data_IF_166206761264
#
_entry.id   IF_166206761264
#
_cell.length_a   1.000
_cell.length_b   1.000
_cell.length_c   1.000
_cell.angle_alpha   90.00
_cell.angle_beta   90.00
_cell.angle_gamma   90.00
#
_symmetry.space_group_name_H-M   'P 1'
#
loop_
_entity.id
_entity.type
_entity.pdbx_description
1 polymer ?
#
# COMPACT_ATOMS: atom_id res chain seq x y z
N UNK A 1 51.65 21.79 -34.55
CA UNK A 1 52.10 22.40 -35.16
C UNK A 1 51.81 22.61 -36.73
N UNK A 2 50.81 23.75 -37.00
CA UNK A 2 50.20 23.52 -38.24
C UNK A 2 51.19 22.86 -39.21
N UNK A 3 51.03 21.66 -39.80
CA UNK A 3 51.95 22.01 -41.64
C UNK A 3 51.39 22.81 -42.24
N UNK A 4 52.32 23.98 -42.50
CA UNK A 4 52.31 24.79 -43.27
C UNK A 4 52.33 23.98 -44.63
N UNK A 5 51.07 24.68 -45.82
CA UNK A 5 51.01 23.80 -46.73
C UNK A 5 52.10 24.56 -47.65
N UNK A 6 53.08 23.82 -48.11
CA UNK A 6 54.27 24.19 -48.97
C UNK A 6 53.71 25.29 -49.89
N UNK A 7 53.26 26.16 -50.39
CA UNK A 7 52.55 27.13 -51.31
C UNK A 7 53.96 27.73 -52.02
N UNK A 8 54.27 27.28 -53.17
CA UNK A 8 55.25 27.82 -54.01
C UNK A 8 54.99 28.62 -54.90
N UNK A 9 54.97 30.21 -54.05
CA UNK A 9 54.80 31.20 -54.67
C UNK A 9 55.60 31.73 -56.01
N UNK A 10 56.91 31.53 -56.02
CA UNK A 10 57.73 31.65 -57.40
C UNK A 10 56.94 30.55 -58.57
N UNK A 11 56.89 29.67 -58.23
CA UNK A 11 56.45 28.46 -59.59
C UNK A 11 54.96 28.86 -60.05
N UNK A 12 54.02 29.70 -58.82
CA UNK A 12 52.83 30.26 -59.31
C UNK A 12 52.92 31.13 -60.28
N UNK A 13 54.10 32.41 -59.76
CA UNK A 13 54.31 33.63 -60.69
C UNK A 13 54.74 33.16 -61.77
N UNK A 14 55.50 32.29 -62.07
CA UNK A 14 56.34 31.86 -63.42
C UNK A 14 54.68 31.25 -64.01
N UNK A 15 54.07 30.65 -63.55
CA UNK A 15 52.79 29.82 -64.11
C UNK A 15 52.10 31.23 -64.72
N UNK A 16 51.49 32.49 -64.10
CA UNK A 16 50.89 33.59 -64.12
C UNK A 16 51.86 34.00 -65.28
N UNK A 17 52.98 34.31 -65.60
CA UNK A 17 54.02 34.87 -66.43
C UNK A 17 53.81 34.38 -67.67
N UNK A 18 53.66 33.02 -67.87
CA UNK A 18 53.59 32.15 -68.80
C UNK A 18 52.31 32.24 -69.87
N UNK A 19 50.96 32.65 -69.06
CA UNK A 19 49.93 32.82 -69.15
C UNK A 19 49.56 34.13 -69.53
N UNK A 20 50.47 35.20 -69.13
CA UNK A 20 50.14 36.55 -70.19
C UNK A 20 50.40 37.60 -69.02
N UNK A 21 50.57 37.59 -67.81
CA UNK A 21 50.31 38.30 -66.67
C UNK A 21 51.81 39.11 -66.76
N UNK A 22 51.33 40.40 -66.36
CA UNK A 22 53.14 41.33 -66.17
C UNK A 22 53.58 40.68 -65.15
N UNK A 23 55.23 40.83 -65.48
CA UNK A 23 55.82 40.26 -64.25
C UNK A 23 55.29 40.46 -62.78
N UNK A 24 55.08 41.82 -62.74
CA UNK A 24 54.68 43.12 -61.38
C UNK A 24 53.55 42.45 -60.44
N UNK A 25 52.94 42.16 -61.77
CA UNK A 25 50.82 41.24 -61.35
C UNK A 25 50.80 39.81 -60.88
N UNK A 26 51.85 39.28 -61.38
CA UNK A 26 52.39 37.82 -61.75
C UNK A 26 52.43 37.20 -59.82
N UNK A 27 53.73 38.16 -59.72
CA UNK A 27 54.44 38.30 -58.22
C UNK A 27 53.61 38.79 -57.39
N UNK A 28 52.64 39.98 -57.27
CA UNK A 28 51.94 40.13 -56.27
C UNK A 28 50.35 39.42 -56.08
N UNK A 29 49.88 38.49 -56.97
CA UNK A 29 48.86 37.95 -57.28
C UNK A 29 49.65 36.73 -56.11
N UNK A 30 50.70 36.09 -56.58
CA UNK A 30 51.04 34.89 -55.83
C UNK A 30 51.46 35.23 -54.12
N UNK A 31 51.91 36.53 -54.35
CA UNK A 31 52.09 36.95 -53.05
C UNK A 31 50.83 37.17 -51.79
N UNK A 32 49.84 37.72 -52.58
CA UNK A 32 48.66 38.14 -51.81
C UNK A 32 47.90 36.66 -51.84
N UNK A 33 48.04 35.73 -52.75
CA UNK A 33 47.17 34.14 -52.36
C UNK A 33 48.60 32.94 -51.09
N UNK A 34 49.38 33.09 -51.56
CA UNK A 34 49.95 32.74 -50.13
C UNK A 34 49.85 33.39 -48.68
N UNK A 35 49.78 34.49 -48.66
CA UNK A 35 49.39 35.13 -47.53
C UNK A 35 47.89 35.07 -46.77
N UNK A 36 47.18 34.75 -47.62
CA UNK A 36 45.52 34.32 -47.74
C UNK A 36 45.95 32.86 -47.41
N UNK A 37 46.44 31.65 -47.85
CA UNK A 37 46.31 30.41 -47.57
C UNK A 37 47.54 30.46 -46.20
N UNK A 38 48.31 31.43 -45.63
CA UNK A 38 49.03 30.96 -44.53
C UNK A 38 47.93 31.90 -43.24
N UNK A 39 46.98 33.06 -43.60
CA UNK A 39 46.19 33.70 -42.80
C UNK A 39 45.55 32.66 -41.97
N UNK A 40 44.34 32.04 -43.17
CA UNK A 40 43.61 31.15 -43.57
C UNK A 40 43.66 29.70 -42.41
N UNK A 41 43.00 29.75 -41.13
CA UNK A 41 42.77 28.89 -40.15
C UNK A 41 42.27 27.70 -41.06
N UNK A 42 42.58 26.79 -41.74
CA UNK A 42 42.35 25.67 -42.59
C UNK A 42 42.85 24.51 -41.69
N UNK A 43 41.58 23.43 -41.39
CA UNK A 43 41.75 22.26 -40.61
C UNK A 43 42.56 20.91 -41.91
N UNK A 44 43.32 21.01 -40.96
CA UNK A 44 44.46 19.70 -41.86
C UNK A 44 43.64 18.69 -41.88
N UNK A 45 44.37 17.69 -42.88
CA UNK A 45 43.64 16.45 -42.65
C UNK A 45 44.53 15.65 -41.10
N UNK A 46 45.22 16.20 -40.25
CA UNK A 46 45.73 15.93 -39.42
C UNK A 46 44.64 16.04 -38.04
N UNK A 47 43.97 17.15 -38.21
CA UNK A 47 42.88 17.72 -37.37
C UNK A 47 41.82 16.74 -37.70
N UNK A 48 40.74 16.69 -38.79
CA UNK A 48 40.12 16.10 -39.03
C UNK A 48 40.30 14.08 -38.65
N UNK A 49 41.88 13.81 -38.90
CA UNK A 49 41.88 12.61 -37.89
C UNK A 49 41.90 12.35 -36.61
N UNK A 50 42.29 13.26 -36.09
CA UNK A 50 42.22 13.49 -34.61
C UNK A 50 40.73 13.50 -33.90
N UNK A 51 39.76 14.49 -34.24
CA UNK A 51 38.46 14.47 -34.80
C UNK A 51 37.73 13.05 -35.14
N UNK A 52 37.97 12.69 -35.54
CA UNK A 52 37.70 11.50 -35.90
C UNK A 52 37.88 10.17 -34.83
N UNK A 53 39.22 9.81 -34.33
CA UNK A 53 39.09 9.21 -33.43
C UNK A 53 38.56 10.06 -32.27
N UNK A 54 38.62 10.78 -31.43
CA UNK A 54 37.73 11.54 -30.58
C UNK A 54 36.26 11.05 -30.57
N UNK A 55 35.65 11.21 -31.82
CA UNK A 55 34.17 10.77 -32.20
C UNK A 55 34.74 9.28 -31.98
N UNK A 56 35.13 8.42 -32.60
CA UNK A 56 34.75 7.42 -31.99
C UNK A 56 35.41 6.69 -30.87
N UNK A 57 36.41 7.69 -30.18
CA UNK A 57 36.10 7.01 -28.82
C UNK A 57 34.68 7.37 -28.15
N UNK A 58 34.08 8.08 -28.18
CA UNK A 58 33.22 8.69 -27.40
C UNK A 58 31.90 7.72 -28.06
N UNK A 59 31.93 7.66 -29.03
CA UNK A 59 30.72 6.36 -29.76
C UNK A 59 31.01 5.24 -29.43
N UNK A 60 32.30 4.88 -28.70
CA UNK A 60 32.80 3.45 -28.04
C UNK A 60 32.38 3.40 -26.42
N UNK A 61 32.77 4.43 -26.26
CA UNK A 61 32.55 4.95 -24.89
C UNK A 61 30.48 4.97 -24.41
N UNK A 62 30.30 6.04 -25.22
CA UNK A 62 28.52 5.72 -24.71
C UNK A 62 27.70 4.17 -25.05
N UNK A 63 28.87 3.36 -26.30
CA UNK A 63 27.73 2.05 -26.34
C UNK A 63 27.92 1.25 -25.21
N UNK A 64 29.46 1.49 -24.27
CA UNK A 64 29.76 0.64 -23.43
C UNK A 64 28.91 0.94 -22.25
N UNK A 65 29.02 2.38 -22.23
CA UNK A 65 27.24 2.93 -20.66
C UNK A 65 26.41 1.99 -20.80
N UNK A 66 25.86 2.38 -22.47
CA UNK A 66 24.43 1.80 -22.30
C UNK A 66 24.21 0.62 -22.82
N UNK A 67 25.25 -0.45 -23.18
CA UNK A 67 25.19 -1.74 -22.45
C UNK A 67 25.39 -2.05 -21.18
N UNK A 68 25.83 -1.52 -20.18
CA UNK A 68 25.91 -1.37 -18.68
C UNK A 68 24.91 -0.76 -18.19
N UNK A 69 24.31 0.19 -18.56
CA UNK A 69 22.85 0.37 -18.15
C UNK A 69 21.66 -0.27 -18.55
N UNK A 70 21.50 -0.59 -19.51
CA UNK A 70 20.49 -1.85 -19.95
C UNK A 70 20.89 -2.94 -18.80
N UNK A 71 21.82 -3.36 -18.60
CA UNK A 71 22.55 -4.68 -18.05
C UNK A 71 21.84 -4.97 -16.48
N UNK A 72 21.89 -3.43 -15.99
CA UNK A 72 21.68 -3.01 -14.33
C UNK A 72 20.31 -2.76 -14.64
N UNK A 73 19.72 -2.14 -15.52
CA UNK A 73 17.78 -1.83 -15.30
C UNK A 73 17.40 -3.04 -15.81
N UNK A 74 17.88 -4.47 -16.37
CA UNK A 74 17.28 -5.76 -17.00
C UNK A 74 17.80 -6.68 -15.56
N UNK A 75 18.71 -6.32 -14.45
CA UNK A 75 19.17 -7.08 -12.98
C UNK A 75 18.04 -6.53 -11.76
N UNK A 76 17.77 -5.43 -12.42
CA UNK A 76 16.53 -4.18 -11.37
C UNK A 76 15.47 -4.77 -11.13
N UNK A 77 14.89 -4.86 -12.95
CA UNK A 77 13.95 -5.67 -13.17
C UNK A 77 13.12 -7.11 -12.59
N UNK A 78 14.33 -7.95 -12.96
CA UNK A 78 13.99 -9.25 -12.28
C UNK A 78 14.20 -9.34 -11.00
N UNK A 79 14.62 -8.54 -10.02
CA UNK A 79 14.99 -8.77 -8.33
C UNK A 79 13.56 -7.94 -8.28
N UNK A 80 12.52 -6.76 -8.75
CA UNK A 80 11.24 -6.20 -8.68
C UNK A 80 10.47 -7.48 -9.39
N UNK A 81 10.51 -8.10 -10.19
CA UNK A 81 10.03 -9.40 -10.46
C UNK A 81 9.44 -10.61 -8.98
N UNK A 82 10.66 -10.83 -9.10
CA UNK A 82 10.81 -11.43 -7.69
C UNK A 82 10.19 -11.15 -6.72
N UNK A 83 10.30 -9.50 -6.10
CA UNK A 83 10.13 -9.26 -5.03
C UNK A 83 8.29 -9.02 -4.80
N UNK A 84 7.97 -8.96 -6.11
CA UNK A 84 6.27 -8.79 -6.41
C UNK A 84 5.75 -9.98 -6.31
N UNK A 85 6.68 -11.07 -6.65
CA UNK A 85 6.20 -12.49 -6.74
C UNK A 85 6.12 -13.10 -5.14
N UNK A 86 7.11 -13.09 -4.46
CA UNK A 86 7.26 -13.48 -3.09
C UNK A 86 5.94 -12.32 -2.12
N UNK A 87 5.64 -11.19 -2.18
CA UNK A 87 4.58 -9.65 -1.71
C UNK A 87 3.85 -10.75 -2.16
N UNK A 88 3.04 -11.14 -3.07
CA UNK A 88 2.04 -11.43 -3.33
C UNK A 88 1.83 -13.34 -3.24
N UNK A 89 2.26 -13.95 -3.00
CA UNK A 89 2.42 -15.11 -2.28
C UNK A 89 2.05 -15.04 -0.56
N UNK A 90 2.67 -13.79 0.11
CA UNK A 90 2.70 -13.55 1.41
C UNK A 90 1.20 -12.27 1.38
N UNK A 91 0.87 -11.89 0.84
CA UNK A 91 -0.72 -11.33 0.77
C UNK A 91 -1.77 -12.58 0.94
N UNK A 92 -1.97 -13.44 -0.28
CA UNK A 92 -2.60 -14.47 -0.44
C UNK A 92 -2.72 -15.08 0.93
N UNK A 93 -1.02 -15.17 1.52
CA UNK A 93 -1.20 -16.63 2.38
C UNK A 93 -2.16 -15.92 3.95
N UNK A 94 -1.51 -14.60 4.20
CA UNK A 94 -2.21 -13.59 5.06
C UNK A 94 -3.86 -13.13 4.80
N UNK A 95 -3.86 -13.15 3.92
CA UNK A 95 -5.42 -13.11 3.08
C UNK A 95 -6.53 -14.87 4.08
N UNK A 96 -5.96 -15.72 3.38
CA UNK A 96 -6.35 -17.27 3.91
C UNK A 96 -6.32 -16.93 5.18
N UNK A 97 -5.14 -16.72 5.89
CA UNK A 97 -5.17 -16.59 7.44
C UNK A 97 -6.24 -16.07 8.40
N UNK A 98 -6.18 -14.64 7.84
CA UNK A 98 -7.43 -13.61 8.13
C UNK A 98 -8.92 -14.35 7.51
N UNK A 99 -8.86 -15.09 7.18
CA UNK A 99 -10.48 -15.50 6.16
C UNK A 99 -10.74 -16.71 7.38
N UNK A 100 -10.08 -17.60 7.57
CA UNK A 100 -9.97 -18.65 8.65
C UNK A 100 -10.14 -18.25 10.15
N UNK A 101 -9.65 -17.36 10.27
CA UNK A 101 -9.93 -16.60 12.10
C UNK A 101 -11.19 -15.76 11.66
N UNK A 102 -11.85 -14.91 10.82
CA UNK A 102 -13.14 -14.95 10.48
C UNK A 102 -14.30 -15.81 10.40
N UNK A 103 -13.61 -17.16 10.16
CA UNK A 103 -14.60 -17.62 9.90
C UNK A 103 -15.19 -18.70 11.84
N UNK A 104 -13.75 -19.00 11.96
CA UNK A 104 -13.44 -20.03 13.91
C UNK A 104 -14.16 -18.37 14.81
N UNK A 105 -14.07 -16.94 14.51
CA UNK A 105 -14.71 -16.54 15.33
C UNK A 105 -16.12 -16.28 15.11
N UNK A 106 -16.73 -16.43 13.88
CA UNK A 106 -18.19 -16.59 13.47
C UNK A 106 -18.74 -17.53 14.12
N UNK A 107 -17.89 -19.04 13.83
CA UNK A 107 -18.52 -20.21 14.47
C UNK A 107 -18.86 -20.13 15.89
N UNK A 108 -17.60 -19.40 17.07
CA UNK A 108 -18.04 -19.39 18.61
C UNK A 108 -18.65 -18.21 19.36
N UNK A 109 -18.57 -17.11 18.19
CA UNK A 109 -20.16 -16.04 18.36
C UNK A 109 -21.34 -16.77 17.95
N UNK A 110 -21.44 -17.78 17.40
CA UNK A 110 -23.09 -18.84 17.36
C UNK A 110 -22.99 -19.50 18.11
N UNK A 111 -22.15 -20.06 18.62
CA UNK A 111 -22.12 -20.93 19.52
C UNK A 111 -22.04 -20.45 20.74
N UNK A 112 -21.52 -19.23 21.47
CA UNK A 112 -21.98 -18.14 22.82
C UNK A 112 -23.17 -18.16 22.45
N UNK A 113 -23.77 -17.49 21.23
CA UNK A 113 -25.33 -16.79 21.24
C UNK A 113 -26.59 -18.48 21.84
N UNK A 114 -26.36 -19.03 20.83
CA UNK A 114 -26.89 -20.41 21.27
C UNK A 114 -26.90 -20.76 22.82
N UNK A 115 -25.74 -20.92 23.34
CA UNK A 115 -25.51 -21.11 24.75
C UNK A 115 -26.35 -20.26 25.91
N UNK A 116 -25.85 -18.93 25.69
CA UNK A 116 -27.00 -17.49 26.16
C UNK A 116 -28.23 -17.43 25.98
N UNK A 117 -28.80 -18.06 24.76
CA UNK A 117 -30.28 -18.14 24.85
C UNK A 117 -30.62 -19.47 25.28
N UNK A 118 -30.07 -20.33 25.67
CA UNK A 118 -30.29 -21.69 26.37
C UNK A 118 -30.32 -21.38 27.77
N UNK A 119 -29.50 -20.59 28.64
CA UNK A 119 -29.29 -20.42 29.59
C UNK A 119 -30.76 -19.58 29.93
N UNK A 120 -30.71 -18.41 29.41
CA UNK A 120 -31.85 -17.63 29.38
C UNK A 120 -32.84 -18.04 29.78
N UNK A 121 -33.46 -19.02 28.85
CA UNK A 121 -34.66 -19.85 28.30
C UNK A 121 -34.82 -20.78 29.95
N UNK A 122 -33.53 -21.15 30.40
CA UNK A 122 -33.67 -21.92 31.55
C UNK A 122 -33.58 -21.47 33.05
N UNK A 123 -33.09 -20.12 33.30
CA UNK A 123 -33.70 -19.18 33.98
C UNK A 123 -34.50 -18.47 33.96
N UNK A 124 -35.29 -18.36 32.94
CA UNK A 124 -36.33 -17.48 32.82
C UNK A 124 -37.27 -18.96 33.22
N UNK A 125 -37.50 -20.19 32.78
CA UNK A 125 -38.51 -21.62 33.62
C UNK A 125 -37.97 -21.72 34.32
N UNK A 126 -37.10 -21.31 35.66
CA UNK A 126 -36.68 -21.74 36.76
C UNK A 126 -37.09 -20.25 37.73
N UNK A 127 -37.27 -19.21 37.02
CA UNK A 127 -38.00 -17.78 37.96
C UNK A 127 -39.41 -18.06 37.47
N UNK A 128 -40.20 -18.71 36.69
CA UNK A 128 -41.17 -18.84 36.54
C UNK A 128 -42.04 -19.98 37.70
N UNK A 129 -41.12 -21.14 37.72
CA UNK A 129 -41.13 -21.69 38.66
C UNK A 129 -41.44 -21.80 40.07
N UNK A 130 -40.46 -20.67 40.45
CA UNK A 130 -40.05 -20.29 42.02
C UNK A 130 -41.45 -18.83 42.09
N UNK A 131 -41.99 -18.40 40.59
CA UNK A 131 -43.07 -17.75 41.04
C UNK A 131 -44.23 -18.29 41.66
N UNK A 132 -44.31 -19.48 40.65
CA UNK A 132 -45.74 -20.20 40.82
C UNK A 132 -45.66 -20.90 42.26
N UNK A 133 -44.61 -20.83 42.76
CA UNK A 133 -44.36 -21.69 43.69
C UNK A 133 -44.61 -20.91 44.97
N UNK A 134 -43.96 -19.78 44.93
CA UNK A 134 -44.60 -18.28 45.91
C UNK A 134 -45.80 -18.11 45.67
N UNK A 135 -47.06 -17.59 45.01
CA UNK A 135 -48.04 -17.71 44.69
C UNK A 135 -49.09 -18.68 45.32
N UNK A 136 -48.58 -20.55 45.47
CA UNK A 136 -49.18 -21.20 46.16
C UNK A 136 -48.53 -21.33 47.95
N UNK A 137 -47.89 -20.72 48.19
CA UNK A 137 -47.20 -20.46 49.50
C UNK A 137 -47.86 -19.32 50.04
N UNK A 138 -48.33 -18.56 49.00
CA UNK A 138 -49.15 -17.29 49.71
C UNK A 138 -50.70 -17.22 49.73
N UNK A 139 -50.63 -18.42 48.88
CA UNK A 139 -52.64 -19.18 49.23
C UNK A 139 -52.65 -19.84 50.00
N UNK A 140 -52.13 -20.69 50.62
CA UNK A 140 -52.34 -21.40 51.94
C UNK A 140 -52.04 -20.76 52.99
N UNK A 141 -50.56 -19.69 53.28
CA UNK A 141 -50.55 -18.74 54.11
C UNK A 141 -52.32 -18.09 54.39
N UNK A 142 -52.49 -17.62 53.40
CA UNK A 142 -54.07 -17.08 53.22
C UNK A 142 -54.86 -17.82 53.67
N UNK A 143 -55.29 -19.06 53.36
CA UNK A 143 -56.13 -20.04 53.79
C UNK A 143 -56.23 -20.53 55.41
N UNK A 144 -55.15 -20.89 55.32
CA UNK A 144 -54.91 -20.78 57.09
C UNK A 144 -55.23 -19.61 57.89
N UNK A 145 -54.42 -18.50 57.59
CA UNK A 145 -55.01 -17.13 58.28
C UNK A 145 -56.15 -17.07 58.65
N UNK A 146 -57.26 -17.07 57.41
CA UNK A 146 -58.41 -16.97 57.12
C UNK A 146 -59.08 -18.02 58.16
N UNK A 147 -58.60 -19.21 58.25
CA UNK A 147 -59.10 -20.40 58.79
C UNK A 147 -59.19 -20.09 60.71
N UNK A 148 -57.83 -19.56 60.49
CA UNK A 148 -57.59 -19.49 62.34
C UNK A 148 -58.91 -18.34 62.41
N UNK A 149 -58.79 -17.11 61.78
CA UNK A 149 -59.84 -15.91 61.96
C UNK A 149 -60.99 -16.52 62.25
N UNK A 150 -61.90 -16.98 60.96
CA UNK A 150 -63.38 -17.64 60.82
C UNK A 150 -63.74 -18.40 62.08
N UNK A 151 -62.46 -19.15 63.08
CA UNK A 151 -62.61 -19.99 64.43
C UNK A 151 -62.29 -19.30 65.37
N UNK A 152 -62.01 -18.51 65.54
CA UNK A 152 -61.24 -17.42 66.45
C UNK A 152 -62.82 -16.56 66.82
N UNK A 153 -63.35 -16.42 65.24
CA UNK A 153 -64.58 -15.30 65.37
C UNK A 153 -66.09 -16.24 65.40
N UNK A 154 -65.91 -17.96 65.60
CA UNK A 154 -67.12 -18.47 66.26
C UNK A 154 -66.87 -18.58 67.42
N UNK A 155 -65.73 -19.07 67.96
CA UNK A 155 -65.10 -19.26 69.55
C UNK A 155 -65.99 -17.98 70.06
N UNK A 156 -65.60 -16.83 69.57
CA UNK A 156 -66.10 -15.84 70.01
C UNK A 156 -67.75 -15.42 70.08
N UNK A 157 -68.44 -15.59 69.24
CA UNK A 157 -70.18 -15.89 69.50
C UNK A 157 -70.81 -16.23 69.67
N UNK A 158 -70.31 -17.67 69.96
CA UNK A 158 -70.40 -18.77 70.56
C UNK A 158 -70.22 -18.45 72.03
N UNK A 159 -69.26 -18.04 72.91
CA UNK A 159 -68.83 -18.08 73.91
C UNK A 159 -69.84 -16.51 74.44
N UNK A 160 -70.00 -15.27 73.78
CA UNK A 160 -71.05 -14.71 73.76
C UNK A 160 -72.61 -14.80 73.74
N UNK A 161 -73.43 -15.43 72.86
CA UNK A 161 -74.11 -16.32 73.33
C UNK A 161 -74.25 -17.11 74.30
N UNK A 162 -73.48 -18.02 74.41
CA UNK A 162 -73.55 -18.69 76.04
C UNK A 162 -73.66 -17.43 77.30
N UNK A 163 -72.82 -16.56 77.29
CA UNK A 163 -72.62 -15.62 78.70
C UNK A 163 -74.51 -15.12 78.49
N UNK A 164 -75.25 -14.82 76.95
CA UNK A 164 -76.66 -13.90 77.24
C UNK A 164 -77.44 -14.65 77.96
N UNK A 165 -76.72 -16.25 77.64
CA UNK A 165 -77.98 -17.40 78.05
C UNK A 165 -77.92 -17.56 79.30
N UNK A 166 -77.06 -17.58 80.30
CA UNK A 166 -76.91 -17.60 81.37
C UNK A 166 -76.86 -16.19 81.67
N UNK A 167 -77.19 -15.01 81.64
CA UNK A 167 -77.86 -13.92 81.77
C UNK A 167 -79.04 -14.00 82.40
N UNK A 168 -79.70 -14.87 81.08
CA UNK A 168 -81.54 -14.29 81.52
C UNK A 168 -81.77 -15.71 82.32
N UNK A 169 -80.96 -16.52 82.52
CA UNK A 169 -81.55 -17.74 83.75
C UNK A 169 -81.26 -17.36 84.73
N UNK A 170 -80.92 -15.88 85.33
CA UNK A 170 -80.72 -15.63 86.67
C UNK A 170 -81.48 -14.88 86.57
#
# INVERSE_FOLDING_TARGET
MATAVAFDTLKLARKLEAAGFEHKQAADTAEALAEAMTTAEIATRADVREAQAATMAAIAEVKTETMAAIAEVKTALRESEHRQAAENVAMRSALRESEQRQIAENATMRADMKAENAAMRSDMKAEIAAVRSDMKAMELRMMVKLGVMLTALFTMTVGAVAAIMRLMLH
#
